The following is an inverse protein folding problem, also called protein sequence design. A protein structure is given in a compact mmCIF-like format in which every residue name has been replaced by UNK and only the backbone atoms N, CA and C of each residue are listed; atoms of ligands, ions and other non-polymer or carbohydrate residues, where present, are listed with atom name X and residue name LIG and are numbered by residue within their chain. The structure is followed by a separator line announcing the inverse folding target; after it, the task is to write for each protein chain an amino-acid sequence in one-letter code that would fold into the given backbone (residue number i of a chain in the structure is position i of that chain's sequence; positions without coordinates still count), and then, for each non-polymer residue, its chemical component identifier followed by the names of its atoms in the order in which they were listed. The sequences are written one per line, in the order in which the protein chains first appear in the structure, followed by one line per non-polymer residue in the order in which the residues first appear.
data_IF_347957898598
#
_entry.id   IF_347957898598
#
_cell.length_a   1.000
_cell.length_b   1.000
_cell.length_c   1.000
_cell.angle_alpha   90.00
_cell.angle_beta   90.00
_cell.angle_gamma   90.00
#
_symmetry.space_group_name_H-M   'P 1'
#
loop_
_entity.id
_entity.type
_entity.pdbx_description
1 polymer ?
#
# COMPACT_ATOMS: atom_id res chain seq x y z
N UNK A 1 16.57 -37.25 -5.61
CA UNK A 1 16.63 -35.64 -6.10
C UNK A 1 16.93 -35.72 -7.83
N UNK A 2 15.80 -35.57 -8.80
CA UNK A 2 16.21 -34.82 -9.90
C UNK A 2 16.71 -33.48 -10.18
N UNK A 3 17.42 -32.88 -10.81
CA UNK A 3 18.50 -31.78 -10.41
C UNK A 3 17.15 -30.69 -11.19
N UNK A 4 16.52 -29.54 -10.47
CA UNK A 4 15.31 -29.01 -10.97
C UNK A 4 15.72 -28.21 -12.12
N UNK A 5 16.51 -28.45 -13.04
CA UNK A 5 17.07 -28.28 -14.51
C UNK A 5 16.37 -29.15 -15.42
N UNK A 6 15.81 -30.09 -14.79
CA UNK A 6 15.40 -31.01 -15.83
C UNK A 6 13.88 -30.87 -15.85
N UNK A 7 13.22 -29.89 -15.14
CA UNK A 7 12.14 -29.77 -15.13
C UNK A 7 11.50 -29.37 -16.76
N UNK A 8 10.81 -29.95 -17.01
CA UNK A 8 10.40 -29.35 -18.82
C UNK A 8 9.35 -28.64 -18.23
N UNK A 9 9.58 -27.35 -18.20
CA UNK A 9 8.56 -26.33 -18.35
C UNK A 9 7.23 -26.00 -19.32
N UNK A 10 7.96 -26.51 -20.57
CA UNK A 10 7.40 -26.42 -22.08
C UNK A 10 7.02 -25.03 -22.08
N UNK A 11 7.99 -24.46 -21.80
CA UNK A 11 7.82 -22.70 -22.51
C UNK A 11 9.03 -22.15 -23.47
N UNK A 12 8.40 -21.25 -23.61
CA UNK A 12 9.49 -20.40 -24.93
C UNK A 12 10.86 -20.76 -25.03
N UNK A 13 11.40 -21.32 -25.92
CA UNK A 13 12.89 -21.37 -26.40
C UNK A 13 13.57 -22.62 -25.50
N UNK A 14 12.48 -23.64 -25.20
CA UNK A 14 13.05 -24.73 -24.19
C UNK A 14 13.75 -25.50 -25.58
N UNK A 15 13.01 -25.44 -26.56
CA UNK A 15 14.25 -26.52 -27.65
C UNK A 15 15.93 -26.46 -27.44
N UNK A 16 15.40 -24.95 -27.66
CA UNK A 16 17.10 -23.71 -27.93
C UNK A 16 17.72 -24.57 -26.82
N UNK A 17 17.27 -23.98 -25.82
CA UNK A 17 17.87 -24.05 -24.63
C UNK A 17 17.17 -25.37 -23.42
N UNK A 18 17.42 -26.59 -23.60
CA UNK A 18 16.78 -27.83 -23.02
C UNK A 18 17.09 -27.93 -21.27
N UNK A 19 18.72 -27.06 -21.23
CA UNK A 19 19.23 -27.80 -20.01
C UNK A 19 19.09 -25.91 -19.05
N UNK A 20 18.59 -24.94 -19.43
CA UNK A 20 18.45 -23.42 -19.31
C UNK A 20 17.07 -23.86 -18.55
N UNK A 21 16.71 -22.83 -17.09
CA UNK A 21 15.91 -22.12 -16.91
C UNK A 21 15.56 -20.93 -17.59
N UNK A 22 14.34 -20.58 -17.72
CA UNK A 22 13.70 -19.77 -18.36
C UNK A 22 14.27 -18.23 -17.57
N UNK A 23 14.37 -16.89 -18.27
CA UNK A 23 15.34 -15.94 -17.79
C UNK A 23 14.36 -14.97 -18.02
N UNK A 24 13.05 -14.44 -17.25
CA UNK A 24 12.19 -13.42 -17.31
C UNK A 24 12.97 -11.76 -17.20
N UNK A 25 13.01 -11.33 -18.24
CA UNK A 25 14.18 -10.12 -18.79
C UNK A 25 13.41 -9.25 -18.74
N UNK A 26 12.86 -7.79 -18.50
CA UNK A 26 12.84 -6.37 -18.58
C UNK A 26 13.11 -5.94 -19.84
N UNK A 27 11.55 -5.57 -19.92
CA UNK A 27 12.03 -4.94 -21.05
C UNK A 27 13.19 -3.93 -22.43
N UNK A 28 13.83 -3.17 -21.12
CA UNK A 28 14.85 -2.30 -21.55
C UNK A 28 15.95 -3.11 -21.49
N UNK A 29 16.00 -4.28 -20.77
CA UNK A 29 17.35 -5.51 -20.69
C UNK A 29 17.72 -5.76 -22.74
N UNK A 30 19.30 -5.75 -22.38
CA UNK A 30 20.32 -6.05 -23.74
C UNK A 30 21.03 -6.98 -23.41
N UNK A 31 21.33 -8.38 -23.76
CA UNK A 31 22.40 -8.81 -24.42
C UNK A 31 22.54 -10.33 -23.39
N UNK A 32 21.53 -10.99 -22.98
CA UNK A 32 21.44 -12.26 -22.44
C UNK A 32 20.67 -13.21 -23.76
N UNK A 33 20.58 -13.07 -24.39
CA UNK A 33 19.84 -13.99 -25.55
C UNK A 33 20.65 -14.50 -26.13
N UNK A 34 21.54 -14.13 -26.16
CA UNK A 34 22.94 -15.57 -26.82
C UNK A 34 23.66 -16.87 -25.40
N UNK A 35 23.39 -16.47 -24.70
CA UNK A 35 23.98 -17.47 -23.18
C UNK A 35 22.93 -17.72 -22.41
N UNK A 36 21.90 -17.36 -22.65
CA UNK A 36 20.52 -17.70 -21.61
C UNK A 36 19.43 -18.11 -22.83
N UNK A 37 18.44 -18.53 -21.79
CA UNK A 37 16.67 -18.65 -21.79
C UNK A 37 16.17 -17.78 -21.74
N UNK A 38 16.84 -16.25 -22.40
CA UNK A 38 16.20 -15.13 -21.64
C UNK A 38 14.64 -14.46 -22.82
N UNK A 39 13.73 -14.38 -21.94
CA UNK A 39 12.08 -14.38 -22.21
C UNK A 39 12.02 -12.85 -22.43
N UNK A 40 12.39 -12.38 -23.80
CA UNK A 40 12.16 -10.97 -23.78
C UNK A 40 10.70 -10.56 -24.20
N UNK A 41 10.41 -9.09 -23.12
CA UNK A 41 9.12 -9.02 -24.00
C UNK A 41 9.38 -7.76 -24.98
N UNK A 42 8.48 -8.79 -25.98
CA UNK A 42 8.39 -7.72 -27.81
C UNK A 42 7.87 -6.41 -27.01
N UNK A 43 9.09 -5.78 -27.89
CA UNK A 43 9.14 -4.23 -28.01
C UNK A 43 7.94 -3.87 -28.91
N UNK A 44 7.41 -2.53 -29.27
CA UNK A 44 7.05 -1.67 -30.44
C UNK A 44 7.79 -1.90 -30.88
N UNK A 45 7.68 -1.59 -32.34
CA UNK A 45 8.05 -1.37 -33.99
C UNK A 45 8.36 0.04 -33.69
N UNK A 46 9.90 0.71 -34.22
CA UNK A 46 9.57 2.38 -34.23
C UNK A 46 8.70 2.90 -34.91
N UNK A 47 7.97 2.20 -35.88
CA UNK A 47 6.39 2.64 -36.85
C UNK A 47 5.78 2.06 -36.86
N UNK A 48 5.76 0.76 -35.93
CA UNK A 48 4.48 -0.06 -35.68
C UNK A 48 3.87 0.01 -34.23
N UNK A 49 2.84 -0.89 -34.63
CA UNK A 49 2.14 -1.73 -33.22
C UNK A 49 2.46 -3.14 -32.88
N UNK A 50 2.49 -3.31 -31.67
CA UNK A 50 2.27 -4.87 -31.76
C UNK A 50 0.99 -5.64 -31.91
N UNK A 51 0.87 -6.61 -32.55
CA UNK A 51 -0.08 -7.59 -33.25
C UNK A 51 -0.59 -7.78 -31.53
N UNK A 52 -2.07 -8.25 -31.70
CA UNK A 52 -2.55 -8.91 -30.69
C UNK A 52 -2.22 -10.12 -30.14
N UNK A 53 -0.95 -10.71 -30.80
CA UNK A 53 -0.86 -12.12 -30.12
C UNK A 53 0.14 -11.58 -29.10
N UNK A 54 0.91 -11.01 -29.47
CA UNK A 54 2.00 -10.21 -28.52
C UNK A 54 1.63 -9.48 -27.85
N UNK A 55 1.04 -8.55 -27.85
CA UNK A 55 -0.03 -8.33 -26.57
C UNK A 55 -0.50 -9.51 -25.19
N UNK A 56 -0.71 -10.20 -25.75
CA UNK A 56 -1.47 -11.34 -24.94
C UNK A 56 -0.19 -11.97 -24.52
N UNK A 57 0.94 -12.31 -25.85
CA UNK A 57 1.99 -12.89 -24.77
C UNK A 57 2.91 -11.90 -24.17
N UNK A 58 3.26 -10.70 -24.35
CA UNK A 58 3.64 -10.46 -23.41
C UNK A 58 2.89 -9.86 -21.91
N UNK A 59 1.48 -9.50 -21.81
CA UNK A 59 0.51 -10.00 -21.19
C UNK A 59 0.70 -11.64 -20.19
N UNK A 60 0.81 -12.26 -20.68
CA UNK A 60 1.00 -13.49 -19.79
C UNK A 60 2.95 -13.97 -19.32
N UNK A 61 3.82 -13.07 -20.24
CA UNK A 61 4.99 -12.79 -19.18
C UNK A 61 5.10 -12.12 -18.07
N UNK A 62 4.13 -10.73 -18.13
CA UNK A 62 3.82 -10.02 -17.04
C UNK A 62 3.35 -10.18 -16.17
N UNK A 63 2.24 -11.00 -16.04
CA UNK A 63 1.74 -11.94 -15.19
C UNK A 63 2.50 -12.85 -14.44
N UNK A 64 3.34 -13.95 -15.09
CA UNK A 64 4.54 -14.71 -14.46
C UNK A 64 5.65 -13.88 -13.68
N UNK A 65 5.91 -12.63 -14.04
CA UNK A 65 6.52 -11.58 -13.20
C UNK A 65 6.22 -11.19 -11.77
N UNK A 66 4.44 -11.09 -11.95
CA UNK A 66 4.21 -10.35 -10.75
C UNK A 66 4.52 -11.07 -9.66
N UNK A 67 4.43 -12.60 -9.81
CA UNK A 67 4.81 -13.31 -8.42
C UNK A 67 5.93 -12.65 -8.29
N UNK A 68 7.49 -12.80 -8.53
CA UNK A 68 8.58 -12.18 -8.29
C UNK A 68 8.75 -11.06 -7.73
N UNK A 69 8.01 -9.89 -8.47
CA UNK A 69 7.70 -8.67 -8.14
C UNK A 69 6.69 -8.54 -6.25
N UNK A 70 5.49 -9.14 -6.39
CA UNK A 70 4.62 -9.38 -5.01
C UNK A 70 6.08 -9.90 -4.03
N UNK A 71 6.90 -10.79 -4.05
CA UNK A 71 8.17 -11.83 -3.08
C UNK A 71 9.02 -10.43 -2.59
N UNK A 72 9.66 -9.89 -3.61
CA UNK A 72 10.94 -8.95 -3.50
C UNK A 72 9.69 -7.40 -3.28
N UNK A 73 8.44 -7.11 -3.15
CA UNK A 73 8.20 -6.30 -3.12
C UNK A 73 7.78 -6.37 -0.99
N UNK A 74 7.71 -7.35 -0.63
CA UNK A 74 7.43 -7.77 0.95
C UNK A 74 8.76 -8.02 1.55
N UNK A 75 9.97 -8.31 0.73
CA UNK A 75 11.26 -8.46 1.15
C UNK A 75 11.38 -7.21 1.71
N UNK A 76 11.39 -5.61 0.44
CA UNK A 76 11.59 -4.46 0.78
C UNK A 76 11.02 -3.57 1.77
N UNK A 77 9.76 -4.40 2.06
CA UNK A 77 9.02 -3.50 2.85
C UNK A 77 9.65 -4.05 4.61
N UNK A 78 9.70 -5.63 4.64
CA UNK A 78 10.46 -5.95 6.15
C UNK A 78 11.58 -5.33 5.86
N UNK A 79 12.57 -5.38 5.04
CA UNK A 79 13.66 -4.13 5.00
C UNK A 79 13.84 -3.14 5.29
N UNK A 80 12.80 -2.18 5.02
CA UNK A 80 12.50 -0.95 5.44
C UNK A 80 11.82 -0.64 6.72
N UNK A 81 11.42 -1.85 7.77
CA UNK A 81 11.03 -2.18 9.09
C UNK A 81 12.13 -2.03 9.38
N UNK A 82 12.65 -2.78 9.12
CA UNK A 82 14.16 -3.34 10.00
C UNK A 82 15.14 -2.21 10.19
N UNK A 83 15.19 -1.69 8.95
CA UNK A 83 16.16 -0.31 8.61
C UNK A 83 15.88 0.87 9.56
N UNK A 84 14.50 0.89 9.98
CA UNK A 84 13.45 1.78 11.11
C UNK A 84 14.21 1.73 12.35
N UNK A 85 14.63 0.81 12.63
CA UNK A 85 14.29 -0.20 14.31
C UNK A 85 16.03 -0.56 14.68
N UNK A 86 16.88 -0.89 14.01
CA UNK A 86 18.27 -1.40 13.80
C UNK A 86 19.20 0.22 13.09
N UNK A 87 20.19 0.51 13.94
CA UNK A 87 21.35 1.40 13.86
C UNK A 87 22.37 0.74 13.23
N UNK A 88 22.59 1.19 11.65
CA UNK A 88 23.64 0.99 10.81
C UNK A 88 25.14 0.54 11.27
N UNK A 89 25.36 -1.19 10.90
CA UNK A 89 26.61 -1.58 10.93
C UNK A 89 27.01 -2.33 9.77
N UNK A 90 28.02 -2.16 8.79
CA UNK A 90 27.86 -3.39 7.93
C UNK A 90 27.64 -4.85 8.57
N UNK A 91 28.38 -4.70 9.75
CA UNK A 91 27.84 -6.31 10.23
C UNK A 91 26.65 -6.80 10.77
N UNK A 92 25.59 -6.05 10.60
CA UNK A 92 24.48 -6.69 10.60
C UNK A 92 23.72 -6.74 9.21
N UNK A 93 23.81 -6.42 8.04
CA UNK A 93 23.34 -6.20 6.88
C UNK A 93 22.87 -7.95 6.34
N UNK A 94 24.01 -8.99 6.39
CA UNK A 94 23.75 -10.16 6.27
C UNK A 94 22.65 -11.05 7.12
N UNK A 95 22.49 -10.63 8.49
CA UNK A 95 21.82 -10.97 9.19
C UNK A 95 20.29 -10.80 9.21
N UNK A 96 19.82 -9.18 8.70
CA UNK A 96 19.10 -8.36 8.44
C UNK A 96 18.17 -9.10 6.64
N UNK A 97 19.32 -9.30 6.15
CA UNK A 97 18.85 -9.57 5.19
C UNK A 97 18.39 -11.04 4.95
N UNK A 98 19.11 -11.97 5.56
CA UNK A 98 18.36 -13.27 6.24
C UNK A 98 17.34 -13.56 6.76
N UNK A 99 16.91 -13.10 7.73
CA UNK A 99 16.01 -12.61 8.78
C UNK A 99 14.65 -12.34 7.91
N UNK A 100 15.34 -10.83 6.72
CA UNK A 100 13.61 -10.48 5.89
C UNK A 100 13.55 -11.61 4.67
N UNK A 101 14.15 -12.68 4.67
CA UNK A 101 13.85 -13.40 3.92
C UNK A 101 13.13 -14.51 3.79
N UNK A 102 13.87 -14.89 5.76
CA UNK A 102 12.98 -16.02 6.21
C UNK A 102 11.19 -15.55 6.51
N UNK A 103 11.37 -14.25 7.08
CA UNK A 103 10.04 -13.72 7.38
C UNK A 103 9.10 -13.85 5.91
N UNK A 104 9.66 -13.36 4.92
CA UNK A 104 9.47 -13.28 3.50
C UNK A 104 8.56 -15.00 3.67
N UNK A 105 9.61 -15.74 3.91
CA UNK A 105 9.00 -17.31 3.14
C UNK A 105 8.25 -17.70 3.83
N UNK A 106 8.38 -17.44 5.76
CA UNK A 106 7.20 -17.48 6.28
C UNK A 106 5.67 -17.18 6.09
N UNK A 107 5.77 -15.52 5.76
CA UNK A 107 4.69 -14.44 5.20
C UNK A 107 3.69 -15.34 4.20
N UNK A 108 4.93 -16.35 2.73
CA UNK A 108 3.94 -16.94 1.67
C UNK A 108 3.42 -18.19 2.43
N UNK A 109 3.38 -18.73 3.54
CA UNK A 109 2.98 -20.10 3.89
C UNK A 109 1.39 -19.83 4.21
N UNK A 110 1.75 -18.30 4.85
CA UNK A 110 -0.24 -17.58 5.65
C UNK A 110 -0.29 -17.19 4.61
N UNK A 111 0.26 -16.18 3.32
CA UNK A 111 -0.58 -15.28 2.64
C UNK A 111 -0.22 -15.60 1.38
N UNK A 112 -0.74 -16.71 0.10
CA UNK A 112 0.19 -16.49 -0.95
C UNK A 112 -0.19 -15.43 -1.90
N UNK A 113 0.88 -15.23 -2.72
CA UNK A 113 1.34 -14.23 -3.76
C UNK A 113 -0.07 -13.62 -4.81
N UNK A 114 -0.60 -14.65 -4.83
CA UNK A 114 -1.77 -14.77 -6.38
C UNK A 114 -3.05 -14.68 -5.57
N UNK A 115 -3.70 -15.34 -5.48
CA UNK A 115 -5.71 -15.83 -4.88
C UNK A 115 -5.74 -14.87 -3.80
N UNK A 116 -4.99 -15.28 -2.79
CA UNK A 116 -5.16 -14.69 -1.27
C UNK A 116 -5.08 -13.12 -1.18
N UNK A 117 -4.11 -13.12 -1.49
CA UNK A 117 -3.17 -11.46 -2.23
C UNK A 117 -4.58 -10.37 -2.08
N UNK A 118 -5.45 -10.75 -3.02
CA UNK A 118 -6.25 -9.74 -3.54
C UNK A 118 -7.31 -9.54 -2.63
N UNK A 119 -7.65 -10.57 -1.46
CA UNK A 119 -8.73 -10.27 -0.55
C UNK A 119 -7.69 -9.63 0.50
N UNK A 120 -6.92 -10.08 1.01
CA UNK A 120 -6.03 -9.43 1.62
C UNK A 120 -6.04 -7.96 1.54
N UNK A 121 -5.56 -7.83 0.28
CA UNK A 121 -4.94 -6.22 -0.23
C UNK A 121 -6.49 -5.37 0.20
N UNK A 122 -7.63 -5.46 -0.30
CA UNK A 122 -9.04 -5.10 0.02
C UNK A 122 -9.27 -5.32 1.62
N UNK A 123 -9.07 -5.94 2.09
CA UNK A 123 -9.33 -6.21 3.44
C UNK A 123 -8.66 -4.95 4.44
N UNK A 124 -7.15 -4.68 3.94
CA UNK A 124 -6.47 -3.90 4.24
C UNK A 124 -7.22 -2.23 4.03
N UNK A 125 -7.30 -1.91 2.57
CA UNK A 125 -7.78 -1.23 2.22
C UNK A 125 -9.22 -0.46 2.94
N UNK A 126 -9.97 -1.41 3.22
CA UNK A 126 -11.34 -1.41 3.91
C UNK A 126 -10.73 -1.42 5.61
N UNK A 127 -10.21 -1.64 5.91
CA UNK A 127 -9.35 -1.23 7.17
C UNK A 127 -9.24 0.32 7.65
N UNK A 128 -8.63 1.12 6.26
CA UNK A 128 -8.11 2.14 6.68
C UNK A 128 -9.14 2.70 6.14
N UNK A 129 -10.13 2.88 5.51
CA UNK A 129 -11.43 3.69 5.20
C UNK A 129 -12.23 3.65 6.23
N UNK A 130 -12.14 2.14 7.09
CA UNK A 130 -13.20 2.57 8.63
C UNK A 130 -11.90 3.29 9.10
N UNK A 131 -10.78 3.42 9.47
CA UNK A 131 -9.66 3.64 10.58
C UNK A 131 -10.19 6.07 9.95
N UNK A 132 -10.10 6.02 8.96
CA UNK A 132 -10.37 7.22 8.59
C UNK A 132 -12.02 7.94 8.73
N UNK A 133 -12.84 6.84 8.44
CA UNK A 133 -14.54 7.40 9.03
C UNK A 133 -14.48 7.44 10.64
N UNK A 134 -14.12 6.80 11.13
CA UNK A 134 -13.95 7.30 12.75
C UNK A 134 -12.76 8.09 12.87
N UNK A 135 -11.91 8.51 12.66
CA UNK A 135 -10.95 9.54 13.23
C UNK A 135 -11.74 10.92 12.43
N UNK A 136 -12.93 10.89 11.24
CA UNK A 136 -13.58 12.04 10.86
C UNK A 136 -14.64 11.95 11.63
N UNK A 137 -15.10 11.17 12.33
CA UNK A 137 -16.85 11.04 13.07
C UNK A 137 -16.18 11.37 14.65
N UNK A 138 -14.68 11.26 14.96
CA UNK A 138 -14.24 11.65 16.26
C UNK A 138 -13.95 13.40 16.21
N UNK A 139 -13.50 14.00 14.89
CA UNK A 139 -13.26 15.20 14.47
C UNK A 139 -14.69 15.94 14.54
N UNK A 140 -15.81 15.65 13.96
CA UNK A 140 -17.31 15.95 14.01
C UNK A 140 -17.91 16.32 15.62
N UNK A 141 -17.96 14.78 16.17
CA UNK A 141 -18.03 15.20 17.39
C UNK A 141 -17.68 16.09 18.52
N UNK A 142 -16.49 16.22 18.19
CA UNK A 142 -15.40 16.98 18.62
C UNK A 142 -16.01 18.73 18.51
N UNK A 143 -16.23 18.77 17.01
CA UNK A 143 -16.58 20.03 16.39
C UNK A 143 -18.19 20.48 17.26
N UNK A 144 -18.86 19.34 17.25
CA UNK A 144 -20.46 19.26 17.41
C UNK A 144 -20.39 20.45 19.22
N UNK A 145 -19.70 19.52 19.81
CA UNK A 145 -19.65 19.54 21.41
C UNK A 145 -18.51 20.96 21.93
N UNK A 146 -18.00 21.51 20.67
CA UNK A 146 -17.37 23.14 20.87
C UNK A 146 -18.90 24.25 20.73
N UNK A 147 -19.67 23.59 19.39
CA UNK A 147 -21.02 24.52 18.83
C UNK A 147 -21.18 24.66 20.32
N UNK A 148 -21.97 23.85 20.66
CA UNK A 148 -23.12 23.77 21.99
C UNK A 148 -22.22 24.42 23.06
N UNK A 149 -21.12 23.80 23.18
CA UNK A 149 -20.35 25.50 24.54
C UNK A 149 -20.50 26.57 24.09
N UNK A 150 -20.18 27.06 23.13
CA UNK A 150 -20.15 28.10 22.27
C UNK A 150 -21.73 28.84 22.66
N UNK A 151 -23.20 28.35 22.17
CA UNK A 151 -23.96 28.46 22.20
C UNK A 151 -24.55 29.06 23.67
N UNK A 152 -24.27 28.01 24.72
CA UNK A 152 -24.53 28.42 25.71
C UNK A 152 -24.10 29.16 26.20
N UNK A 153 -22.57 29.47 26.13
CA UNK A 153 -21.78 30.72 26.61
C UNK A 153 -22.47 32.13 26.10
N UNK A 154 -22.80 31.87 24.87
CA UNK A 154 -23.47 33.25 24.36
C UNK A 154 -24.54 33.58 24.91
N UNK A 155 -25.89 32.47 25.02
CA UNK A 155 -26.61 32.27 25.70
C UNK A 155 -26.96 33.06 26.88
N UNK A 156 -25.85 32.78 27.83
CA UNK A 156 -25.22 33.03 29.58
C UNK A 156 -25.26 34.65 29.67
N UNK A 157 -24.33 35.21 28.79
CA UNK A 157 -23.86 36.41 28.24
C UNK A 157 -25.02 37.25 27.90
N UNK A 158 -25.95 36.61 27.16
CA UNK A 158 -27.16 37.72 26.77
C UNK A 158 -28.34 37.53 28.22
N UNK A 159 -28.37 36.73 28.54
CA UNK A 159 -29.29 36.49 30.00
C UNK A 159 -28.64 37.64 30.58
N UNK A 160 -27.34 37.84 31.12
CA UNK A 160 -26.62 38.56 31.67
C UNK A 160 -26.68 39.91 31.53
N UNK A 161 -26.73 40.62 30.08
CA UNK A 161 -26.54 41.70 29.34
C UNK A 161 -27.95 41.96 29.63
N UNK A 162 -28.90 41.33 29.70
CA UNK A 162 -30.37 41.32 29.80
C UNK A 162 -30.93 41.57 30.95
N UNK A 163 -30.40 41.11 31.87
CA UNK A 163 -30.80 41.11 33.68
C UNK A 163 -29.98 42.87 33.98
N UNK A 164 -28.85 42.94 33.44
CA UNK A 164 -28.26 44.30 33.76
C UNK A 164 -28.87 45.16 33.34
N UNK A 165 -29.29 45.37 32.03
CA UNK A 165 -30.46 46.24 31.56
C UNK A 165 -31.55 46.52 31.88
N UNK A 166 -32.30 45.44 32.49
CA UNK A 166 -33.07 45.79 33.40
C UNK A 166 -33.01 46.23 34.47
N UNK A 167 -32.24 45.68 35.95
CA UNK A 167 -31.56 46.44 36.49
C UNK A 167 -31.28 48.17 36.24
N UNK A 168 -30.72 48.47 35.45
CA UNK A 168 -30.64 49.72 35.13
C UNK A 168 -31.92 50.51 35.09
N UNK A 169 -32.77 50.21 34.39
CA UNK A 169 -33.97 50.64 34.35
C UNK A 169 -35.40 50.33 35.16
N UNK A 170 -34.93 50.60 36.61
CA UNK A 170 -35.85 50.61 37.98
C UNK A 170 -36.35 52.19 38.09
N UNK A 171 -37.01 52.73 37.54
CA UNK A 171 -37.84 53.83 37.76
C UNK A 171 -38.17 53.85 39.45
N UNK A 172 -37.32 54.86 40.14
CA UNK A 172 -38.01 55.08 41.52
C UNK A 172 -39.29 55.63 41.30
N UNK A 173 -40.30 55.17 41.58
CA UNK A 173 -41.78 55.64 42.08
C UNK A 173 -41.74 55.56 43.52
N UNK A 174 -41.61 57.66 43.69
CA UNK A 174 -41.76 58.28 44.14
C UNK A 174 -42.99 58.47 44.17
N UNK A 175 -43.92 57.55 45.13
CA UNK A 175 -45.09 58.25 46.09
C UNK A 175 -45.02 59.02 47.20
N UNK A 176 -45.54 60.10 47.19
CA UNK A 176 -45.79 60.86 47.94
C UNK A 176 -46.74 62.38 47.92
N UNK A 177 -48.13 61.84 49.16
CA UNK A 177 -48.83 62.71 49.32
C UNK A 177 -48.85 64.18 48.71
#
# INVERSE_FOLDING_TARGET
DASESVINDNGELFQDFPASWAVLVDKGYIGLTASTRAIHPKKRPSNGSLDRHDLERNANVSSDRVIVENFFGRVCLLWKISYATFVWGTKCYDAIQRLTFALTNFHLTLMPLRQDDQHQYRAVLARYRRMVEENNAKRAAIQRRYAVRRAERMATESLRSSFAARVSFSPSANTRR
#
